data_IF_916447725308
#
_entry.id   IF_916447725308
#
_cell.length_a   1.000
_cell.length_b   1.000
_cell.length_c   1.000
_cell.angle_alpha   90.00
_cell.angle_beta   90.00
_cell.angle_gamma   90.00
#
_symmetry.space_group_name_H-M   'P 1'
#
loop_
_entity.id
_entity.type
_entity.pdbx_description
1 polymer ?
#
# COMPACT_ATOMS: atom_id res chain seq x y z
N UNK A 1 43.29 -25.92 7.63
CA UNK A 1 42.15 -25.56 6.34
C UNK A 1 40.79 -26.25 7.57
N UNK A 2 40.47 -25.94 8.30
CA UNK A 2 38.67 -25.93 8.68
C UNK A 2 37.85 -25.54 8.44
N UNK A 3 36.80 -26.49 7.80
CA UNK A 3 35.47 -25.76 6.94
C UNK A 3 34.88 -24.16 8.07
N UNK A 4 34.43 -23.40 6.57
CA UNK A 4 33.78 -22.47 7.13
C UNK A 4 32.35 -23.42 7.16
N UNK A 5 32.26 -23.25 8.15
CA UNK A 5 30.27 -23.54 9.06
C UNK A 5 29.88 -22.21 8.75
N UNK A 6 29.30 -21.96 7.40
CA UNK A 6 28.88 -20.83 7.09
C UNK A 6 27.41 -20.91 7.95
N UNK A 7 27.26 -20.73 9.08
CA UNK A 7 25.82 -20.20 9.72
C UNK A 7 24.82 -19.81 9.22
N UNK A 8 24.37 -20.38 8.32
CA UNK A 8 22.80 -19.93 7.81
C UNK A 8 21.82 -19.69 9.13
N UNK A 9 22.12 -18.58 9.51
CA UNK A 9 21.00 -17.92 10.17
C UNK A 9 19.71 -17.71 9.49
N UNK A 10 19.47 -18.69 9.54
CA UNK A 10 17.73 -18.91 9.00
C UNK A 10 17.27 -18.41 10.13
N UNK A 11 17.45 -17.24 10.05
CA UNK A 11 16.25 -16.20 11.15
C UNK A 11 15.20 -16.74 10.80
N UNK A 12 14.32 -16.95 11.54
CA UNK A 12 12.86 -17.04 11.19
C UNK A 12 12.27 -16.09 11.64
N UNK A 13 12.92 -15.09 10.66
CA UNK A 13 11.97 -13.75 9.81
C UNK A 13 10.91 -14.22 8.96
N UNK A 14 9.81 -14.48 9.02
CA UNK A 14 8.48 -14.42 8.24
C UNK A 14 8.83 -14.26 6.89
N UNK A 15 8.48 -14.70 5.94
CA UNK A 15 9.28 -14.54 4.51
C UNK A 15 8.32 -13.14 4.29
N UNK A 16 9.58 -12.36 2.98
CA UNK A 16 8.52 -11.06 2.81
C UNK A 16 7.48 -11.71 1.86
N UNK A 17 7.58 -12.33 1.25
CA UNK A 17 5.76 -13.19 0.81
C UNK A 17 4.43 -13.27 1.48
N UNK A 18 4.97 -14.31 2.52
CA UNK A 18 4.28 -14.29 3.84
C UNK A 18 3.37 -13.08 4.05
N UNK A 19 4.29 -12.27 4.21
CA UNK A 19 3.91 -10.48 5.15
C UNK A 19 2.99 -9.96 3.89
N UNK A 20 3.62 -9.87 2.99
CA UNK A 20 2.67 -9.15 2.07
C UNK A 20 1.43 -9.95 1.53
N UNK A 21 1.48 -11.41 1.65
CA UNK A 21 0.21 -12.16 1.62
C UNK A 21 -0.85 -12.07 2.90
N UNK A 22 0.00 -11.86 3.76
CA UNK A 22 -0.63 -11.00 4.84
C UNK A 22 -1.35 -9.57 5.61
N UNK A 23 -0.96 -9.04 4.40
CA UNK A 23 -1.45 -7.83 4.28
C UNK A 23 -2.59 -7.73 3.39
N UNK A 24 -2.83 -8.41 2.47
CA UNK A 24 -3.82 -9.03 1.23
C UNK A 24 -4.55 -9.61 2.17
N UNK A 25 -5.12 -10.25 3.03
CA UNK A 25 -5.55 -11.14 3.95
C UNK A 25 -6.55 -10.22 4.60
N UNK A 26 -5.89 -9.31 5.60
CA UNK A 26 -6.08 -8.40 6.40
C UNK A 26 -7.03 -6.91 5.83
N UNK A 27 -6.33 -6.96 4.35
CA UNK A 27 -7.42 -6.06 3.56
C UNK A 27 -8.64 -6.42 2.85
N UNK A 28 -8.65 -8.24 2.83
CA UNK A 28 -9.80 -8.47 2.27
C UNK A 28 -10.83 -8.81 3.44
N UNK A 29 -10.07 -8.89 4.78
CA UNK A 29 -10.84 -9.09 5.86
C UNK A 29 -11.67 -7.85 6.53
N UNK A 30 -10.31 -6.78 6.09
CA UNK A 30 -11.48 -5.44 6.20
C UNK A 30 -12.41 -4.91 5.09
N UNK A 31 -12.54 -6.25 4.26
CA UNK A 31 -13.61 -5.75 3.17
C UNK A 31 -14.92 -6.30 3.14
N UNK A 32 -14.64 -7.52 3.97
CA UNK A 32 -15.59 -8.71 4.00
C UNK A 32 -17.12 -8.19 4.37
N UNK A 33 -17.03 -7.01 5.67
CA UNK A 33 -17.81 -6.33 6.48
C UNK A 33 -18.87 -5.56 5.38
N UNK A 34 -18.30 -5.27 4.47
CA UNK A 34 -19.18 -4.36 3.44
C UNK A 34 -19.76 -5.06 3.10
N UNK A 35 -19.55 -5.89 2.44
CA UNK A 35 -20.80 -7.36 1.44
C UNK A 35 -21.61 -7.94 2.53
N UNK A 36 -20.79 -8.26 3.95
CA UNK A 36 -22.24 -9.22 5.00
C UNK A 36 -23.23 -7.95 5.40
N UNK A 37 -22.76 -6.71 5.57
CA UNK A 37 -23.93 -5.51 5.71
C UNK A 37 -25.36 -5.69 4.77
N UNK A 38 -24.43 -5.89 3.50
CA UNK A 38 -25.73 -5.81 2.29
C UNK A 38 -26.16 -6.90 1.72
N UNK A 39 -25.77 -8.14 1.57
CA UNK A 39 -25.56 -9.10 1.11
C UNK A 39 -26.62 -9.61 2.44
N UNK A 40 -26.04 -10.20 3.63
CA UNK A 40 -27.10 -10.71 4.12
C UNK A 40 -27.73 -9.80 5.47
N UNK A 41 -29.00 -9.54 5.13
CA UNK A 41 -30.79 -9.01 5.88
C UNK A 41 -30.10 -9.62 7.22
N UNK A 42 -28.89 -8.91 8.11
CA UNK A 42 -28.58 -9.09 9.47
C UNK A 42 -30.19 -8.38 10.18
N UNK A 43 -31.10 -9.56 10.97
CA UNK A 43 -31.74 -9.14 11.44
C UNK A 43 -31.91 -8.31 12.95
N UNK A 44 -32.81 -7.52 12.62
CA UNK A 44 -32.70 -6.46 13.71
C UNK A 44 -33.21 -6.78 15.26
N UNK A 45 -32.74 -7.44 16.18
CA UNK A 45 -33.40 -7.42 17.47
C UNK A 45 -34.52 -6.87 17.98
N UNK A 46 -35.79 -7.27 18.05
CA UNK A 46 -36.79 -6.65 18.91
C UNK A 46 -36.36 -6.11 20.44
N UNK A 47 -36.63 -4.78 20.30
CA UNK A 47 -35.84 -4.15 21.81
C UNK A 47 -37.52 -3.74 22.43
N UNK A 48 -37.20 -3.94 23.73
CA UNK A 48 -38.62 -3.42 24.70
C UNK A 48 -38.77 -2.18 24.80
N UNK A 49 -38.29 -1.03 23.96
CA UNK A 49 -38.20 0.41 24.80
C UNK A 49 -37.51 1.24 23.46
N UNK A 50 -38.35 2.46 23.91
CA UNK A 50 -38.36 3.91 22.58
C UNK A 50 -37.22 4.76 23.25
N UNK A 51 -36.14 4.82 22.42
CA UNK A 51 -34.63 5.78 22.93
C UNK A 51 -33.53 5.90 21.80
N UNK A 52 -32.62 6.69 21.96
CA UNK A 52 -31.26 6.45 20.85
C UNK A 52 -30.72 5.80 21.46
N UNK A 53 -30.33 5.53 22.88
CA UNK A 53 -29.55 4.50 23.10
C UNK A 53 -29.40 3.11 22.69
N UNK A 54 -30.95 2.82 22.46
CA UNK A 54 -31.66 1.48 22.05
C UNK A 54 -31.33 0.99 20.37
N UNK A 55 -30.80 2.20 19.93
CA UNK A 55 -30.87 1.98 18.41
C UNK A 55 -28.94 1.03 18.41
N UNK A 56 -28.49 1.84 19.37
CA UNK A 56 -26.90 0.57 19.41
C UNK A 56 -27.26 -0.67 20.27
N UNK A 57 -28.12 -0.75 20.62
CA UNK A 57 -28.50 -1.88 21.86
C UNK A 57 -29.62 -3.17 20.50
N UNK A 58 -30.50 -2.48 19.87
CA UNK A 58 -31.44 -2.99 18.76
C UNK A 58 -30.05 -3.72 17.58
N UNK A 59 -29.28 -2.76 17.07
CA UNK A 59 -28.32 -3.08 16.09
C UNK A 59 -26.99 -3.66 16.31
N UNK A 60 -26.93 -4.21 18.11
CA UNK A 60 -25.63 -4.41 18.69
C UNK A 60 -24.58 -5.54 18.06
N UNK A 61 -25.34 -6.60 17.29
CA UNK A 61 -25.04 -7.67 16.64
C UNK A 61 -24.57 -7.72 15.24
N UNK A 62 -25.03 -6.76 14.79
CA UNK A 62 -24.34 -5.59 13.12
C UNK A 62 -23.23 -4.97 13.27
N UNK A 63 -23.25 -3.96 14.81
CA UNK A 63 -22.09 -3.53 14.83
C UNK A 63 -20.74 -4.70 15.39
N UNK A 64 -21.17 -5.77 16.22
CA UNK A 64 -20.03 -6.62 16.26
C UNK A 64 -19.81 -7.69 15.10
N UNK A 65 -20.82 -7.66 14.04
CA UNK A 65 -19.91 -8.37 12.96
C UNK A 65 -19.35 -7.44 11.76
N UNK A 66 -19.80 -6.32 12.22
CA UNK A 66 -19.17 -4.75 11.32
C UNK A 66 -17.32 -5.11 11.69
N UNK A 67 -17.49 -4.70 13.13
CA UNK A 67 -16.47 -3.89 13.71
C UNK A 67 -15.39 -5.07 13.99
N UNK A 68 -15.74 -6.63 14.34
CA UNK A 68 -14.98 -7.30 14.78
C UNK A 68 -14.36 -7.49 13.79
N UNK A 69 -14.55 -8.06 12.35
CA UNK A 69 -13.56 -8.72 10.94
C UNK A 69 -12.88 -7.03 10.49
N UNK A 70 -13.87 -5.88 10.69
CA UNK A 70 -12.76 -4.87 10.33
C UNK A 70 -11.58 -4.37 10.78
N UNK A 71 -11.82 -3.97 12.18
CA UNK A 71 -10.98 -3.85 13.30
C UNK A 71 -9.67 -5.08 13.17
N UNK A 72 -10.06 -6.48 13.30
CA UNK A 72 -9.16 -7.30 12.82
C UNK A 72 -8.12 -7.45 11.61
N UNK A 73 -9.23 -6.82 10.05
CA UNK A 73 -8.48 -6.63 9.47
C UNK A 73 -7.36 -5.69 8.88
N UNK A 74 -7.58 -4.32 9.67
CA UNK A 74 -6.72 -3.29 9.94
C UNK A 74 -5.55 -3.39 10.52
N UNK A 75 -5.74 -4.80 11.42
CA UNK A 75 -4.93 -4.55 12.43
C UNK A 75 -3.77 -5.50 11.82
N UNK A 76 -4.18 -6.46 11.32
CA UNK A 76 -3.17 -7.74 10.37
C UNK A 76 -2.88 -6.95 9.40
N UNK A 77 -2.76 -6.40 8.88
CA UNK A 77 -2.39 -5.34 7.66
C UNK A 77 -1.28 -4.54 8.02
N UNK A 78 -2.12 -3.52 8.77
CA UNK A 78 -0.95 -2.44 9.74
C UNK A 78 -0.05 -3.55 10.02
N UNK A 79 -0.26 -4.52 10.74
CA UNK A 79 1.28 -5.31 11.39
C UNK A 79 1.92 -5.51 10.46
N UNK A 80 1.45 -6.29 9.36
CA UNK A 80 2.37 -6.80 8.62
C UNK A 80 2.97 -5.93 7.41
N UNK A 81 2.19 -4.70 7.17
CA UNK A 81 3.18 -4.08 6.79
C UNK A 81 3.92 -2.90 6.86
N UNK A 82 3.87 -2.78 8.45
CA UNK A 82 5.09 -2.34 9.41
C UNK A 82 6.10 -3.53 9.43
N UNK A 83 5.93 -4.73 9.14
CA UNK A 83 6.95 -5.57 9.71
C UNK A 83 7.93 -5.59 8.26
N UNK A 84 6.97 -5.51 7.19
CA UNK A 84 7.68 -5.86 5.81
C UNK A 84 8.29 -4.38 5.41
N UNK A 85 7.91 -3.33 5.99
CA UNK A 85 8.68 -1.87 5.95
C UNK A 85 9.70 -1.92 6.77
N UNK A 86 9.60 -2.32 7.79
CA UNK A 86 10.98 -2.63 8.73
C UNK A 86 12.15 -3.85 7.84
N UNK A 87 11.58 -4.86 7.66
CA UNK A 87 12.43 -5.96 7.13
C UNK A 87 13.21 -5.18 6.03
N UNK A 88 12.50 -4.66 5.18
CA UNK A 88 13.16 -3.92 4.10
C UNK A 88 14.15 -2.45 4.14
N UNK A 89 13.80 -2.01 5.29
CA UNK A 89 14.78 -0.71 5.84
C UNK A 89 15.87 -1.37 6.44
N UNK A 90 15.59 -2.94 7.39
CA UNK A 90 17.10 -3.06 7.83
C UNK A 90 17.71 -4.27 6.93
N UNK A 91 17.55 -3.98 5.98
CA UNK A 91 17.99 -5.00 4.73
C UNK A 91 18.16 -6.62 5.52
N UNK A 92 17.07 -6.80 5.84
CA UNK A 92 16.92 -8.57 6.79
C UNK A 92 16.97 -9.63 6.16
N UNK A 93 16.63 -9.24 4.15
CA UNK A 93 16.27 -10.48 3.18
C UNK A 93 17.63 -10.47 2.26
N UNK A 94 17.77 -11.17 1.82
CA UNK A 94 18.86 -11.06 0.77
C UNK A 94 18.00 -10.49 -0.36
N UNK A 95 18.41 -10.06 -1.00
CA UNK A 95 17.97 -9.29 -2.39
C UNK A 95 17.12 -9.81 -3.35
N UNK A 96 17.91 -11.18 -3.99
CA UNK A 96 17.24 -11.92 -4.70
C UNK A 96 16.19 -12.08 -4.11
N UNK A 97 15.47 -12.48 -2.97
CA UNK A 97 14.20 -12.74 -2.58
C UNK A 97 12.92 -11.19 -2.94
N UNK A 98 13.82 -10.17 -2.16
CA UNK A 98 13.06 -9.27 -2.47
C UNK A 98 12.77 -8.93 -4.03
N UNK A 99 13.52 -9.21 -4.82
CA UNK A 99 13.44 -9.08 -6.15
C UNK A 99 12.52 -10.05 -7.22
N UNK A 100 12.24 -11.00 -6.42
CA UNK A 100 11.29 -12.04 -6.78
C UNK A 100 9.89 -11.67 -6.18
N UNK A 101 9.30 -11.46 -5.20
CA UNK A 101 8.69 -10.53 -4.89
C UNK A 101 8.49 -9.42 -5.34
N UNK A 102 9.14 -8.43 -6.05
CA UNK A 102 8.93 -7.42 -6.41
C UNK A 102 8.27 -7.97 -8.44
N UNK A 103 8.94 -8.64 -8.76
CA UNK A 103 8.59 -9.52 -10.00
C UNK A 103 7.16 -9.98 -9.95
N UNK A 104 6.82 -10.49 -8.79
CA UNK A 104 5.39 -11.17 -8.57
C UNK A 104 4.37 -10.25 -8.78
N UNK A 105 4.98 -8.74 -8.18
CA UNK A 105 3.78 -8.02 -7.36
C UNK A 105 3.54 -6.78 -8.72
N UNK A 106 4.39 -6.59 -9.75
CA UNK A 106 5.02 -5.71 -10.70
C UNK A 106 4.05 -6.44 -11.49
N UNK A 107 3.64 -7.49 -11.38
CA UNK A 107 3.00 -8.38 -12.92
C UNK A 107 2.05 -8.43 -13.62
N UNK A 108 1.42 -7.51 -14.21
CA UNK A 108 0.55 -6.77 -14.73
C UNK A 108 -0.78 -7.37 -14.59
N UNK A 109 -0.97 -8.79 -14.54
CA UNK A 109 -1.86 -9.79 -14.15
C UNK A 109 -2.38 -9.03 -12.69
N UNK A 110 -2.01 -8.60 -12.10
CA UNK A 110 -2.60 -8.20 -10.64
C UNK A 110 -2.64 -6.46 -10.86
N UNK A 111 -2.28 -6.28 -11.65
CA UNK A 111 -3.33 -4.30 -12.18
C UNK A 111 -4.29 -4.85 -13.20
N UNK A 112 -4.46 -5.70 -13.51
CA UNK A 112 -5.65 -6.33 -14.27
C UNK A 112 -6.97 -6.42 -12.90
N UNK A 113 -6.30 -7.50 -12.07
CA UNK A 113 -7.44 -7.91 -11.26
C UNK A 113 -7.71 -6.74 -9.95
N UNK A 114 -6.72 -5.98 -9.60
CA UNK A 114 -7.07 -4.54 -9.16
C UNK A 114 -8.20 -3.50 -9.70
N UNK A 115 -7.45 -3.30 -10.78
CA UNK A 115 -8.45 -1.97 -11.78
C UNK A 115 -9.28 -2.62 -12.82
N UNK A 116 -9.33 -3.64 -13.32
CA UNK A 116 -10.12 -3.79 -13.69
C UNK A 116 -11.84 -4.04 -12.97
N UNK A 117 -11.67 -4.28 -12.07
CA UNK A 117 -13.53 -4.28 -11.41
C UNK A 117 -13.80 -3.49 -10.71
N UNK A 118 -12.86 -2.28 -10.33
CA UNK A 118 -12.66 -1.03 -9.88
C UNK A 118 -13.61 0.27 -11.46
N UNK A 119 -13.13 -0.22 -12.74
CA UNK A 119 -13.19 0.54 -14.06
C UNK A 119 -14.84 0.20 -14.67
N UNK A 120 -14.78 -1.23 -14.21
CA UNK A 120 -16.51 -1.96 -14.54
C UNK A 120 -17.66 -1.55 -13.25
N UNK A 121 -16.88 -1.46 -12.09
CA UNK A 121 -18.34 -0.76 -11.37
C UNK A 121 -18.11 0.39 -11.27
N UNK A 122 -17.11 1.41 -11.80
CA UNK A 122 -17.27 3.15 -11.84
C UNK A 122 -18.26 3.06 -13.35
N UNK A 123 -18.23 2.14 -14.30
CA UNK A 123 -18.78 2.25 -15.94
C UNK A 123 -20.35 2.05 -15.27
N UNK A 124 -20.49 1.27 -14.54
CA UNK A 124 -22.12 0.77 -13.91
C UNK A 124 -22.57 1.60 -13.23
N UNK A 125 -22.02 2.29 -12.13
CA UNK A 125 -22.13 3.50 -11.46
C UNK A 125 -22.76 5.03 -11.60
N UNK A 126 -21.61 4.89 -12.67
CA UNK A 126 -22.37 6.38 -13.26
C UNK A 126 -23.10 5.96 -14.32
N UNK A 127 -23.26 4.80 -15.00
CA UNK A 127 -24.81 4.84 -15.92
C UNK A 127 -26.13 4.29 -15.15
N UNK A 128 -25.98 4.26 -13.97
CA UNK A 128 -27.58 3.82 -12.96
C UNK A 128 -27.37 5.04 -12.14
N UNK A 129 -26.59 6.12 -12.06
CA UNK A 129 -26.62 7.12 -10.75
C UNK A 129 -26.45 6.72 -9.73
N UNK A 130 -26.15 5.63 -10.00
CA UNK A 130 -25.76 4.54 -7.92
C UNK A 130 -24.86 5.16 -7.70
N UNK A 131 -24.26 6.44 -7.27
CA UNK A 131 -22.98 7.01 -6.85
C UNK A 131 -22.97 6.99 -5.08
N UNK A 132 -24.45 6.74 -4.41
CA UNK A 132 -24.42 6.40 -3.31
C UNK A 132 -23.71 4.89 -2.77
N UNK A 133 -21.98 5.33 -2.48
CA UNK A 133 -21.44 4.82 -1.18
C UNK A 133 -21.67 3.30 -1.72
N UNK A 134 -21.67 2.78 -2.93
CA UNK A 134 -22.10 0.76 -2.76
C UNK A 134 -20.88 0.55 -1.71
N UNK A 135 -21.91 -0.65 -0.93
CA UNK A 135 -20.54 -1.52 -0.69
C UNK A 135 -19.52 -2.10 -0.80
N UNK A 136 -19.89 -2.51 -2.53
CA UNK A 136 -19.44 -3.04 -4.04
C UNK A 136 -18.12 -2.35 -4.18
N UNK A 137 -18.41 -1.36 -3.94
CA UNK A 137 -17.15 -0.08 -3.81
C UNK A 137 -15.99 -0.20 -2.74
N UNK A 138 -16.46 -0.42 -1.86
CA UNK A 138 -15.51 -0.56 -0.67
C UNK A 138 -14.86 -1.85 -0.31
N UNK A 139 -15.62 -2.80 -0.95
CA UNK A 139 -14.63 -3.79 -1.13
C UNK A 139 -13.82 -4.25 -1.97
N UNK A 140 -14.25 -3.59 -3.36
CA UNK A 140 -12.83 -3.49 -4.31
C UNK A 140 -11.87 -2.43 -4.03
N UNK A 141 -12.02 -1.33 -3.36
CA UNK A 141 -11.44 -0.33 -2.92
C UNK A 141 -9.99 -0.84 -2.14
N UNK A 142 -10.63 -1.11 -0.65
CA UNK A 142 -9.46 -2.22 0.19
C UNK A 142 -8.13 -3.04 -0.61
N UNK A 143 -8.68 -4.38 -1.30
CA UNK A 143 -7.57 -4.90 -1.31
C UNK A 143 -6.53 -4.02 -2.60
N UNK A 144 -7.53 -3.39 -3.16
CA UNK A 144 -6.57 -2.19 -4.82
C UNK A 144 -5.60 -1.24 -3.97
N UNK A 145 -5.74 -0.65 -2.82
CA UNK A 145 -5.49 -0.04 -1.66
C UNK A 145 -3.96 -0.41 -1.35
N UNK A 146 -4.28 -1.73 -0.95
CA UNK A 146 -3.71 -2.28 -0.18
C UNK A 146 -2.33 -3.23 -1.68
N UNK A 147 -2.65 -3.48 -2.72
CA UNK A 147 -1.73 -3.83 -4.25
C UNK A 147 -0.75 -2.53 -4.76
N UNK A 148 -1.69 -1.51 -4.44
CA UNK A 148 -1.11 -0.03 -4.95
C UNK A 148 -0.13 0.45 -3.84
N UNK A 149 -0.20 0.23 -2.45
CA UNK A 149 0.72 0.49 -1.48
C UNK A 149 1.73 -0.88 -0.98
N UNK A 150 1.95 -2.07 -1.39
CA UNK A 150 2.76 -2.37 -1.33
C UNK A 150 3.57 -2.47 -2.90
N UNK A 151 3.28 -2.01 -3.68
CA UNK A 151 4.40 -1.73 -5.07
C UNK A 151 5.12 -0.09 -4.56
N UNK A 152 4.23 0.46 -3.91
CA UNK A 152 4.74 1.70 -3.32
C UNK A 152 5.58 1.31 -2.74
N UNK A 153 6.50 0.63 -1.13
CA UNK A 153 7.17 0.07 -0.58
C UNK A 153 8.06 -0.83 -1.12
N UNK A 154 7.56 -1.93 -2.36
CA UNK A 154 8.53 -2.49 -3.23
C UNK A 154 9.21 -1.40 -4.49
N UNK A 155 8.99 -0.46 -4.25
CA UNK A 155 9.62 0.36 -5.72
C UNK A 155 11.26 -0.14 -5.59
N UNK A 156 12.00 -0.15 -6.09
CA UNK A 156 12.92 -0.10 -6.28
C UNK A 156 14.14 1.75 -5.53
N UNK A 157 14.56 1.57 -4.37
CA UNK A 157 15.11 2.50 -4.10
C UNK A 157 16.25 3.05 -4.99
N UNK A 158 16.07 4.32 -5.69
CA UNK A 158 16.63 4.87 -7.07
C UNK A 158 17.99 5.26 -6.18
N UNK A 159 18.90 4.45 -6.57
CA UNK A 159 20.42 4.90 -6.57
C UNK A 159 20.89 6.31 -6.96
N UNK A 160 21.25 7.34 -6.15
CA UNK A 160 21.60 8.61 -6.41
C UNK A 160 21.99 9.00 -7.41
N UNK A 161 22.44 8.10 -8.52
CA UNK A 161 23.71 8.39 -9.71
C UNK A 161 22.43 8.39 -10.65
N UNK A 162 21.37 7.69 -10.79
CA UNK A 162 21.15 7.46 -11.83
C UNK A 162 19.58 8.64 -12.36
N UNK A 163 19.64 9.95 -11.79
CA UNK A 163 19.12 10.93 -12.24
C UNK A 163 18.89 11.67 -13.53
N UNK A 164 17.95 10.97 -14.49
CA UNK A 164 18.09 11.77 -15.70
C UNK A 164 17.93 13.21 -15.53
N UNK A 165 17.24 13.48 -14.57
CA UNK A 165 16.87 14.81 -14.60
C UNK A 165 18.22 15.93 -13.45
N UNK A 166 18.52 16.89 -14.90
CA UNK A 166 20.02 17.75 -14.22
C UNK A 166 19.16 18.28 -13.11
N UNK A 167 20.20 18.19 -11.84
CA UNK A 167 19.89 19.03 -10.39
C UNK A 167 20.22 20.73 -10.93
N UNK A 168 18.81 21.09 -11.70
CA UNK A 168 18.46 22.66 -11.66
C UNK A 168 18.79 23.53 -10.55
N UNK A 169 19.02 22.76 -9.31
CA UNK A 169 20.24 23.60 -8.40
C UNK A 169 21.54 23.87 -8.38
N UNK A 170 22.46 23.17 -9.43
CA UNK A 170 23.51 22.93 -9.74
C UNK A 170 23.91 23.31 -11.32
N UNK A 171 23.37 24.74 -11.54
CA UNK A 171 23.50 25.64 -13.18
C UNK A 171 24.30 25.72 -12.48
N UNK A 172 25.85 26.13 -12.98
CA UNK A 172 26.97 27.07 -13.01
C UNK A 172 26.59 27.85 -14.06
N UNK A 173 26.93 29.41 -13.08
CA UNK A 173 26.28 30.06 -14.08
C UNK A 173 26.94 29.97 -15.71
N UNK A 174 26.57 30.21 -16.77
CA UNK A 174 26.91 30.29 -17.99
C UNK A 174 28.60 30.93 -18.43
N UNK A 175 29.18 30.47 -18.04
CA UNK A 175 30.63 31.19 -18.32
C UNK A 175 30.88 31.59 -20.02
N UNK A 176 30.22 32.63 -20.51
CA UNK A 176 30.46 32.69 -21.64
C UNK A 176 31.46 33.01 -22.06
N UNK A 177 32.83 32.25 -22.43
CA UNK A 177 33.84 32.39 -22.88
C UNK A 177 34.38 33.55 -23.83
N UNK A 178 32.94 33.75 -24.59
CA UNK A 178 32.18 34.83 -25.50
C UNK A 178 32.13 36.34 -25.48
N UNK A 179 31.91 36.94 -23.86
CA UNK A 179 32.09 37.82 -23.64
C UNK A 179 33.09 38.86 -22.73
N UNK A 180 34.36 38.57 -23.13
CA UNK A 180 35.34 39.40 -22.99
C UNK A 180 35.70 39.08 -21.23
N UNK A 181 36.88 38.85 -21.01
CA UNK A 181 38.02 38.81 -19.70
C UNK A 181 37.67 40.27 -19.23
N UNK A 182 37.26 40.13 -18.34
CA UNK A 182 37.21 41.56 -17.25
C UNK A 182 39.43 41.86 -17.60
N UNK A 183 39.34 43.13 -18.10
CA UNK A 183 40.60 43.39 -18.38
C UNK A 183 41.62 43.76 -16.89
N UNK A 184 42.26 43.11 -16.71
CA UNK A 184 43.51 43.07 -15.61
C UNK A 184 43.79 44.47 -15.89
N UNK A 185 43.65 45.60 -15.34
CA UNK A 185 44.33 46.76 -15.01
C UNK A 185 45.25 46.72 -14.49
N UNK A 186 46.43 46.22 -15.32
CA UNK A 186 47.94 46.33 -14.64
C UNK A 186 48.12 47.79 -14.73
N UNK A 187 48.01 48.14 -13.22
CA UNK A 187 48.60 49.45 -12.52
C UNK A 187 49.78 49.02 -11.46
N UNK A 188 51.00 48.88 -11.78
CA UNK A 188 51.87 48.67 -11.13
C UNK A 188 52.50 50.30 -11.18
N UNK A 189 52.74 50.73 -9.84
CA UNK A 189 53.33 51.67 -9.70
C UNK A 189 53.54 52.22 -8.30
#
# INVERSE_FOLDING_TARGET
MPCYDAGMKVSVSSSPARLACWSGVGSVLTAIPFLIGTVFHVPRLPTPGCGPEMIFWADRLRFLVFLVPFACGITISILAEKRLRRGLKNEMWQESVVELLRRRINHPVWSVFAYLPLLVWFGYAFQSKLFHGTPLFWFLMAPTQTISRLRMMLRPKQVAGDRVLPDWRNFKPIQSEHWGEPRQNSFSL
#
